data_IF_768983178776
#
_entry.id   IF_768983178776
#
_cell.length_a   1.000
_cell.length_b   1.000
_cell.length_c   1.000
_cell.angle_alpha   90.00
_cell.angle_beta   90.00
_cell.angle_gamma   90.00
#
_symmetry.space_group_name_H-M   'P 1'
#
loop_
_entity.id
_entity.type
_entity.pdbx_description
1 polymer ?
#
# COMPACT_ATOMS: atom_id res chain seq x y z
N UNK A 1 -59.07 18.69 44.71
CA UNK A 1 -57.81 18.88 44.87
C UNK A 1 -56.59 17.96 44.58
N UNK A 2 -56.02 18.69 43.22
CA UNK A 2 -55.41 17.62 42.40
C UNK A 2 -53.88 17.47 43.37
N UNK A 3 -53.66 16.28 43.24
CA UNK A 3 -52.08 15.92 43.25
C UNK A 3 -51.14 15.63 42.39
N UNK A 4 -50.53 16.52 43.03
CA UNK A 4 -49.06 16.76 41.84
C UNK A 4 -48.43 16.20 41.39
N UNK A 5 -48.65 15.86 39.57
CA UNK A 5 -47.62 15.15 38.84
C UNK A 5 -46.18 14.91 39.85
N UNK A 6 -46.07 13.98 40.06
CA UNK A 6 -44.68 13.89 40.09
C UNK A 6 -43.80 13.55 39.21
N UNK A 7 -43.27 15.06 38.41
CA UNK A 7 -42.19 14.86 37.48
C UNK A 7 -40.97 13.76 37.46
N UNK A 8 -41.16 12.66 36.86
CA UNK A 8 -40.01 11.80 37.25
C UNK A 8 -38.38 13.22 36.35
N UNK A 9 -37.58 13.29 37.55
CA UNK A 9 -36.23 14.12 37.10
C UNK A 9 -35.42 12.81 36.56
N UNK A 10 -35.45 12.94 35.33
CA UNK A 10 -34.69 12.28 34.34
C UNK A 10 -33.33 11.60 35.02
N UNK A 11 -32.78 11.22 35.66
CA UNK A 11 -31.26 10.98 36.30
C UNK A 11 -30.37 11.14 35.39
N UNK A 12 -29.47 12.22 34.97
CA UNK A 12 -28.54 12.54 34.30
C UNK A 12 -27.61 12.13 34.89
N UNK A 13 -26.98 10.49 34.42
CA UNK A 13 -25.91 9.47 34.74
C UNK A 13 -24.98 10.36 33.67
N UNK A 14 -23.78 11.12 34.33
CA UNK A 14 -22.41 11.37 33.66
C UNK A 14 -21.54 10.02 34.09
N UNK A 15 -21.20 9.34 32.71
CA UNK A 15 -20.12 8.96 32.48
C UNK A 15 -18.48 9.15 31.96
N UNK A 16 -17.37 9.20 32.64
CA UNK A 16 -16.08 9.41 32.20
C UNK A 16 -15.35 8.75 31.49
N UNK A 17 -15.30 8.32 29.86
CA UNK A 17 -14.53 7.27 29.23
C UNK A 17 -13.22 8.44 29.38
N UNK A 18 -12.06 7.91 29.97
CA UNK A 18 -10.83 7.81 30.20
C UNK A 18 -10.03 7.47 28.92
N UNK A 19 -10.39 6.41 28.56
CA UNK A 19 -9.45 6.14 27.18
C UNK A 19 -10.72 5.28 26.27
N UNK A 20 -10.15 5.65 24.68
CA UNK A 20 -11.34 4.73 23.99
C UNK A 20 -10.76 3.42 23.27
N UNK A 21 -11.20 2.46 23.34
CA UNK A 21 -10.94 1.26 22.88
C UNK A 21 -10.44 1.05 21.30
N UNK A 22 -11.18 1.68 20.54
CA UNK A 22 -11.39 2.03 19.01
C UNK A 22 -12.39 1.47 18.24
N UNK A 23 -12.13 0.74 17.37
CA UNK A 23 -13.44 0.34 16.43
C UNK A 23 -13.45 -1.34 16.88
N UNK A 24 -14.63 -1.36 17.01
CA UNK A 24 -15.30 -2.70 17.59
C UNK A 24 -16.40 -3.61 16.58
N UNK A 25 -16.22 -3.93 15.35
CA UNK A 25 -17.25 -4.28 14.94
C UNK A 25 -17.77 -5.84 15.28
N UNK A 26 -17.43 -6.06 16.34
CA UNK A 26 -18.18 -7.22 16.64
C UNK A 26 -19.27 -6.96 17.48
N UNK A 27 -19.97 -8.27 17.82
CA UNK A 27 -21.28 -8.34 18.86
C UNK A 27 -20.51 -7.88 20.39
N UNK A 28 -19.66 -7.90 20.66
CA UNK A 28 -19.28 -7.56 21.95
C UNK A 28 -19.14 -5.92 21.82
N UNK A 29 -19.12 -5.26 21.75
CA UNK A 29 -18.47 -3.60 21.72
C UNK A 29 -18.73 -3.20 22.76
N UNK A 30 -17.98 -2.48 23.64
CA UNK A 30 -18.39 -2.25 25.25
C UNK A 30 -18.27 -1.01 25.14
N UNK A 31 -18.77 -0.09 26.35
CA UNK A 31 -18.93 1.38 26.67
C UNK A 31 -17.93 2.11 25.92
N UNK A 32 -16.54 1.78 26.06
CA UNK A 32 -15.54 2.35 25.36
C UNK A 32 -14.74 2.05 24.20
N UNK A 33 -16.00 1.44 23.09
CA UNK A 33 -15.54 1.02 22.05
C UNK A 33 -16.67 1.61 21.09
N UNK A 34 -16.79 1.88 19.86
CA UNK A 34 -17.21 2.22 18.70
C UNK A 34 -17.49 1.16 17.80
N UNK A 35 -19.47 0.77 17.29
CA UNK A 35 -19.65 -0.14 16.68
C UNK A 35 -19.55 0.50 15.21
N UNK A 36 -19.31 1.79 15.19
CA UNK A 36 -19.13 2.84 14.03
C UNK A 36 -18.67 3.67 14.07
N UNK A 37 -17.63 4.14 13.16
CA UNK A 37 -16.74 5.32 13.45
C UNK A 37 -16.74 6.31 11.51
N UNK A 38 -17.08 7.60 11.14
CA UNK A 38 -16.69 8.35 10.71
C UNK A 38 -15.89 9.64 11.13
N UNK A 39 -15.17 9.66 10.28
CA UNK A 39 -14.15 10.97 10.34
C UNK A 39 -13.22 10.62 11.61
N UNK A 40 -13.08 9.87 12.46
CA UNK A 40 -12.29 10.04 13.64
C UNK A 40 -11.05 8.77 13.51
N UNK A 41 -10.37 9.46 14.34
CA UNK A 41 -8.61 8.11 14.11
C UNK A 41 -7.99 8.05 15.65
N UNK A 42 -8.07 6.84 15.70
CA UNK A 42 -7.30 6.52 17.01
C UNK A 42 -5.98 6.59 16.67
N UNK A 43 -5.20 7.10 15.90
CA UNK A 43 -3.96 7.25 15.74
C UNK A 43 -3.27 7.97 17.17
N UNK A 44 -3.89 8.66 17.71
CA UNK A 44 -3.33 9.52 19.03
C UNK A 44 -3.69 8.79 20.41
N UNK A 45 -4.30 7.43 20.43
CA UNK A 45 -4.88 6.57 21.64
C UNK A 45 -3.84 6.65 23.33
N UNK A 46 -4.65 7.29 23.79
CA UNK A 46 -6.29 7.06 24.23
C UNK A 46 -6.94 7.99 24.07
N UNK A 47 -6.23 9.27 23.01
CA UNK A 47 -7.27 9.95 22.83
C UNK A 47 -7.46 9.70 21.39
N UNK A 48 -9.71 10.36 20.97
CA UNK A 48 -10.03 9.88 20.07
C UNK A 48 -9.83 11.75 19.30
N UNK A 49 -9.31 11.80 18.22
CA UNK A 49 -9.14 12.70 17.38
C UNK A 49 -9.91 12.34 15.84
N UNK A 50 -9.59 14.06 15.24
CA UNK A 50 -10.98 13.66 14.62
C UNK A 50 -9.70 13.33 13.13
N UNK A 51 -9.97 12.93 11.88
CA UNK A 51 -9.46 13.13 10.77
C UNK A 51 -8.82 13.90 10.19
N UNK A 52 -7.75 14.26 9.75
CA UNK A 52 -7.39 15.55 9.25
C UNK A 52 -8.27 15.58 7.79
N UNK A 53 -8.43 16.78 7.51
CA UNK A 53 -8.61 17.10 6.19
C UNK A 53 -7.73 16.16 5.09
N UNK A 54 -8.63 15.79 3.82
CA UNK A 54 -7.56 14.80 2.75
C UNK A 54 -7.91 16.56 1.81
N UNK A 55 -6.70 16.47 1.01
CA UNK A 55 -6.43 17.70 0.24
C UNK A 55 -5.79 16.77 -1.16
N UNK A 56 -6.40 17.66 -1.99
CA UNK A 56 -5.04 17.22 -3.36
C UNK A 56 -4.25 17.86 -3.21
N UNK A 57 -2.98 16.32 -3.58
CA UNK A 57 -1.42 16.85 -3.28
C UNK A 57 -0.68 16.90 -5.04
N UNK A 58 -1.57 16.32 -5.31
CA UNK A 58 -1.75 15.97 -6.96
C UNK A 58 -2.22 15.37 -8.05
N UNK A 59 -2.30 16.02 -9.11
CA UNK A 59 -3.26 15.83 -10.00
C UNK A 59 -2.02 15.17 -11.25
N UNK A 60 -2.63 13.54 -11.40
CA UNK A 60 -2.29 12.99 -12.31
C UNK A 60 -2.66 12.39 -13.21
N UNK A 61 -2.59 12.71 -14.65
CA UNK A 61 -3.38 11.97 -15.65
C UNK A 61 -2.80 10.45 -16.20
N UNK A 62 -3.60 9.71 -16.85
CA UNK A 62 -2.90 8.08 -17.22
C UNK A 62 -2.10 7.16 -16.44
N UNK A 63 -2.83 7.48 -15.09
CA UNK A 63 -1.64 6.31 -14.18
C UNK A 63 -2.54 4.96 -14.12
N UNK A 64 -1.44 4.10 -14.74
CA UNK A 64 -1.49 2.81 -14.44
C UNK A 64 -1.42 2.02 -13.38
N UNK A 65 -0.77 2.52 -12.62
CA UNK A 65 -0.61 2.29 -11.02
C UNK A 65 0.41 2.58 -10.04
N UNK A 66 -0.13 2.34 -8.74
CA UNK A 66 0.70 3.68 -7.75
C UNK A 66 0.69 2.30 -6.62
N UNK A 67 1.89 2.81 -6.14
CA UNK A 67 2.75 2.44 -4.64
C UNK A 67 3.10 3.15 -3.75
N UNK A 68 3.19 2.77 -2.44
CA UNK A 68 3.87 3.20 -1.55
C UNK A 68 4.71 2.73 -0.67
N UNK A 69 6.00 2.93 -1.06
CA UNK A 69 7.09 2.47 0.00
C UNK A 69 8.05 3.75 0.06
N UNK A 70 8.54 3.78 1.15
CA UNK A 70 9.29 4.90 1.61
C UNK A 70 9.46 5.96 0.78
N UNK A 71 8.64 6.15 -0.16
CA UNK A 71 8.10 7.39 -0.78
C UNK A 71 6.64 7.39 -1.76
N UNK A 72 6.34 7.75 -2.53
CA UNK A 72 5.36 7.76 -3.76
C UNK A 72 5.83 7.18 -5.54
N UNK A 73 5.63 6.04 -5.31
CA UNK A 73 5.94 5.38 -6.72
C UNK A 73 4.68 5.02 -7.44
N UNK A 74 4.80 6.08 -8.90
CA UNK A 74 3.26 5.95 -9.95
C UNK A 74 4.33 5.80 -11.53
N UNK A 75 3.39 5.11 -12.14
CA UNK A 75 3.66 4.13 -13.21
C UNK A 75 2.39 4.79 -14.14
N UNK A 76 3.07 5.50 -15.22
CA UNK A 76 2.42 6.03 -16.14
C UNK A 76 2.53 6.21 -17.38
N UNK A 77 1.62 5.21 -18.10
CA UNK A 77 2.14 4.75 -19.37
C UNK A 77 3.37 3.98 -19.61
N UNK A 78 4.21 4.16 -20.13
CA UNK A 78 5.93 3.77 -19.96
C UNK A 78 6.50 3.69 -19.10
N UNK A 79 7.03 5.19 -18.17
CA UNK A 79 7.29 5.67 -17.17
C UNK A 79 6.80 5.32 -16.29
N UNK A 80 8.02 5.59 -14.99
CA UNK A 80 7.96 5.09 -13.92
C UNK A 80 8.60 6.20 -13.07
N UNK A 81 7.56 7.01 -12.38
CA UNK A 81 7.99 8.19 -11.57
C UNK A 81 7.72 7.64 -10.13
N UNK A 82 9.09 7.89 -9.07
CA UNK A 82 9.51 7.99 -7.85
C UNK A 82 9.66 9.08 -7.24
N UNK A 83 8.66 9.51 -6.17
CA UNK A 83 9.52 10.72 -4.93
C UNK A 83 9.38 10.27 -4.19
N UNK A 84 10.60 10.12 -3.41
CA UNK A 84 10.89 9.59 -1.94
C UNK A 84 10.04 10.33 -0.83
N UNK A 85 9.74 9.75 0.18
CA UNK A 85 9.45 10.56 1.44
C UNK A 85 10.65 11.69 1.54
N UNK A 86 10.46 12.49 2.37
CA UNK A 86 11.82 13.31 3.23
C UNK A 86 12.80 12.87 3.80
N UNK A 87 12.34 11.89 4.90
CA UNK A 87 13.20 10.28 5.33
C UNK A 87 14.20 10.13 4.22
N UNK A 88 14.19 10.10 3.42
CA UNK A 88 14.55 9.00 2.25
C UNK A 88 15.54 9.78 1.34
N UNK A 89 17.15 8.97 1.33
CA UNK A 89 18.03 9.58 0.87
C UNK A 89 18.13 9.47 -0.99
N UNK A 90 17.11 9.26 -1.36
CA UNK A 90 16.88 9.46 -2.85
C UNK A 90 16.18 10.39 -3.43
N UNK A 91 17.15 10.75 -4.03
CA UNK A 91 16.13 11.83 -4.91
C UNK A 91 14.97 11.03 -5.14
N UNK A 92 14.27 12.37 -6.56
CA UNK A 92 12.97 11.56 -7.19
C UNK A 92 13.44 11.03 -8.15
N UNK A 93 13.07 10.23 -8.82
CA UNK A 93 13.89 9.50 -9.92
C UNK A 93 12.47 9.13 -11.31
N UNK A 94 12.47 9.68 -12.54
CA UNK A 94 11.73 9.41 -13.52
C UNK A 94 12.66 8.26 -14.33
N UNK A 95 12.21 7.20 -14.66
CA UNK A 95 12.59 5.87 -15.99
C UNK A 95 11.66 5.81 -16.85
N UNK A 96 12.07 6.77 -18.09
CA UNK A 96 10.93 6.78 -19.06
C UNK A 96 11.16 5.60 -20.02
N UNK A 97 10.22 5.23 -20.56
CA UNK A 97 10.39 3.62 -21.41
C UNK A 97 10.94 2.25 -21.19
N UNK A 98 10.68 2.32 -19.61
CA UNK A 98 10.83 1.02 -18.75
C UNK A 98 9.76 0.07 -18.30
N UNK A 99 8.76 0.25 -18.88
CA UNK A 99 7.17 -0.06 -18.52
C UNK A 99 6.30 0.01 -19.81
N UNK A 100 5.38 -1.48 -19.47
CA UNK A 100 4.12 -1.09 -20.55
C UNK A 100 3.12 -0.42 -20.85
N UNK A 101 2.20 -0.10 -21.54
CA UNK A 101 1.67 0.91 -20.99
C UNK A 101 0.03 -0.18 -20.41
N UNK A 102 0.51 -1.11 -19.48
CA UNK A 102 -0.92 -1.93 -18.79
C UNK A 102 -1.13 -1.54 -17.55
N UNK A 103 -2.51 -2.17 -16.84
CA UNK A 103 -2.17 -2.38 -15.43
C UNK A 103 -1.49 -2.76 -14.69
N UNK A 104 -0.90 -1.77 -14.10
CA UNK A 104 0.28 -2.40 -12.94
C UNK A 104 0.03 -2.82 -11.67
N UNK A 105 0.20 -4.45 -11.53
CA UNK A 105 0.17 -4.82 -10.05
C UNK A 105 1.23 -4.76 -9.28
N UNK A 106 1.50 -4.34 -8.17
CA UNK A 106 2.87 -3.87 -7.48
C UNK A 106 2.42 -4.85 -6.03
N UNK A 107 3.64 -5.31 -5.67
CA UNK A 107 3.83 -5.55 -4.38
C UNK A 107 5.73 -5.30 -3.93
N UNK A 108 5.35 -4.73 -2.16
CA UNK A 108 6.70 -4.24 -1.56
C UNK A 108 7.39 -5.47 -1.07
N UNK A 109 8.70 -6.09 -0.93
CA UNK A 109 9.73 -6.88 -0.43
C UNK A 109 10.77 -5.98 -0.03
N UNK A 110 10.87 -5.69 1.08
CA UNK A 110 12.15 -5.11 1.52
C UNK A 110 11.83 -3.56 0.97
N UNK A 111 13.20 -2.83 0.61
CA UNK A 111 13.15 -1.48 -0.19
C UNK A 111 13.00 -2.17 -1.42
N UNK A 112 12.29 -3.24 -2.21
CA UNK A 112 12.22 -2.97 -3.82
C UNK A 112 10.31 -3.47 -3.52
N UNK A 113 9.82 -2.55 -4.78
CA UNK A 113 8.99 -2.55 -5.40
C UNK A 113 8.47 -3.63 -6.75
N UNK A 114 8.15 -4.51 -6.50
CA UNK A 114 7.96 -5.68 -7.85
C UNK A 114 6.50 -5.46 -8.46
N UNK A 115 6.96 -5.21 -9.67
CA UNK A 115 5.78 -4.56 -10.90
C UNK A 115 5.19 -5.54 -11.73
N UNK A 116 4.34 -6.21 -11.74
CA UNK A 116 3.92 -7.19 -13.25
C UNK A 116 2.66 -6.15 -14.03
N UNK A 117 2.52 -6.29 -14.82
CA UNK A 117 2.97 -7.55 -16.17
C UNK A 117 4.63 -7.35 -16.03
N UNK A 118 5.16 -6.13 -16.06
CA UNK A 118 6.33 -5.85 -16.70
C UNK A 118 8.35 -6.46 -15.78
N UNK A 119 7.35 -7.72 -15.00
CA UNK A 119 8.59 -8.58 -14.02
C UNK A 119 9.89 -7.52 -14.23
N UNK A 120 9.55 -6.04 -13.10
CA UNK A 120 10.69 -5.76 -12.90
C UNK A 120 11.08 -5.22 -11.40
N UNK A 121 11.70 -4.86 -10.73
CA UNK A 121 12.09 -4.48 -9.19
C UNK A 121 12.82 -3.18 -9.04
N UNK A 122 11.67 -2.59 -8.76
CA UNK A 122 12.62 -1.15 -8.74
C UNK A 122 13.18 -1.01 -7.20
N UNK A 123 13.93 -0.49 -6.52
CA UNK A 123 14.64 -0.76 -5.52
C UNK A 123 14.60 1.22 -4.78
N UNK A 124 13.99 1.35 -3.93
CA UNK A 124 13.71 2.57 -3.68
C UNK A 124 14.53 3.41 -2.44
N UNK A 125 15.53 2.60 -2.64
CA UNK A 125 16.77 2.89 -1.89
C UNK A 125 18.34 3.42 -2.39
N UNK A 126 18.26 2.79 -3.25
CA UNK A 126 18.92 2.49 -4.81
C UNK A 126 18.67 3.83 -6.31
N UNK A 127 17.21 3.62 -6.14
CA UNK A 127 16.27 4.30 -7.78
C UNK A 127 16.94 3.75 -8.83
N UNK A 128 17.68 2.13 -8.41
CA UNK A 128 17.50 1.45 -9.64
C UNK A 128 16.56 -0.07 -9.77
N UNK A 129 16.17 0.33 -11.05
CA UNK A 129 15.38 -0.57 -11.82
C UNK A 129 15.99 -1.95 -12.29
N UNK A 130 15.92 -3.22 -12.11
CA UNK A 130 16.27 -4.41 -11.96
C UNK A 130 14.91 -5.58 -12.95
N UNK A 131 15.30 -6.24 -13.99
CA UNK A 131 14.30 -7.35 -14.45
C UNK A 131 14.51 -8.64 -13.64
N UNK A 132 12.97 -8.79 -13.29
CA UNK A 132 13.34 -9.90 -13.31
C UNK A 132 13.27 -11.55 -13.75
N UNK A 133 13.94 -11.73 -13.61
CA UNK A 133 14.45 -13.37 -14.76
C UNK A 133 15.56 -13.80 -15.11
N UNK A 134 15.43 -15.21 -14.94
CA UNK A 134 17.07 -15.43 -15.46
C UNK A 134 17.23 -14.82 -16.64
N UNK A 135 18.17 -14.19 -17.09
CA UNK A 135 18.94 -13.27 -18.36
C UNK A 135 20.08 -14.09 -18.10
N UNK A 136 20.55 -14.70 -18.70
CA UNK A 136 22.25 -15.07 -19.59
C UNK A 136 22.33 -14.71 -20.44
N UNK A 137 23.47 -13.63 -20.82
CA UNK A 137 24.35 -12.91 -22.00
C UNK A 137 25.53 -14.07 -22.51
N UNK A 138 25.52 -14.70 -23.57
CA UNK A 138 26.80 -14.80 -24.12
C UNK A 138 27.28 -14.34 -25.07
N UNK A 139 27.71 -13.12 -24.75
CA UNK A 139 28.51 -12.76 -26.15
C UNK A 139 28.96 -13.70 -26.92
N UNK A 140 28.82 -13.41 -28.44
CA UNK A 140 29.80 -14.32 -29.75
C UNK A 140 29.43 -15.89 -29.78
N UNK A 141 28.51 -16.37 -28.66
CA UNK A 141 28.97 -17.70 -28.74
C UNK A 141 27.93 -18.45 -28.51
N UNK A 142 27.50 -19.46 -29.96
CA UNK A 142 26.29 -19.98 -30.26
C UNK A 142 25.80 -21.21 -28.77
N UNK A 143 25.22 -21.68 -27.97
CA UNK A 143 24.92 -22.74 -27.64
C UNK A 143 23.48 -23.32 -28.21
N UNK A 144 24.07 -24.71 -28.51
CA UNK A 144 22.82 -25.70 -28.46
C UNK A 144 22.27 -25.87 -27.48
N UNK A 145 21.14 -26.05 -26.98
CA UNK A 145 20.32 -26.69 -26.46
C UNK A 145 19.72 -27.58 -26.63
N UNK A 146 20.03 -29.33 -26.45
CA UNK A 146 19.77 -30.25 -26.22
C UNK A 146 18.65 -31.01 -25.16
N UNK A 147 17.37 -30.95 -25.30
CA UNK A 147 16.47 -31.52 -24.06
C UNK A 147 16.71 -32.86 -23.85
N UNK A 148 17.13 -33.37 -22.93
CA UNK A 148 17.65 -34.56 -22.55
C UNK A 148 16.67 -34.83 -20.83
N UNK A 149 16.72 -35.89 -20.41
CA UNK A 149 15.23 -36.39 -19.37
C UNK A 149 16.49 -36.95 -18.23
N UNK A 150 15.62 -36.92 -16.96
CA UNK A 150 16.01 -36.78 -15.59
C UNK A 150 17.65 -37.29 -15.29
N UNK A 151 17.83 -38.67 -16.34
CA UNK A 151 19.27 -39.35 -16.43
C UNK A 151 20.38 -38.78 -17.70
N UNK A 152 19.71 -37.60 -18.31
CA UNK A 152 20.95 -37.07 -19.20
C UNK A 152 20.79 -37.86 -20.49
N UNK A 153 19.84 -38.50 -20.87
CA UNK A 153 19.66 -39.09 -22.37
C UNK A 153 18.95 -38.24 -23.39
N UNK A 154 19.41 -37.48 -24.59
CA UNK A 154 19.08 -36.94 -25.55
C UNK A 154 17.98 -37.18 -25.87
N UNK A 155 16.55 -36.38 -25.93
CA UNK A 155 15.74 -36.58 -26.57
C UNK A 155 16.07 -36.44 -28.27
N UNK A 156 15.67 -37.60 -29.11
CA UNK A 156 15.59 -37.45 -30.62
C UNK A 156 14.11 -37.09 -30.55
N UNK A 157 13.49 -36.13 -31.58
CA UNK A 157 12.03 -36.34 -31.84
C UNK A 157 11.85 -37.26 -32.90
#
# INVERSE_FOLDING_TARGET
MMDGTNLNVLQTSRQMLRAFGGLNEGYGCSEAEFSGEMNFSSRGYPALQTRKMRRNVRTVQGVNGMYHLNGLLICRGKTLEYTPDEEVRTGAVVLENVLTDDRKAMAGMGTKVLIWPDKVAFDTGTGELTRLGAQWEMGGKSVTVTPCDAEGRTYTP
#
